data_IF_133030940854
#
_entry.id   IF_133030940854
#
_cell.length_a   1.000
_cell.length_b   1.000
_cell.length_c   1.000
_cell.angle_alpha   90.00
_cell.angle_beta   90.00
_cell.angle_gamma   90.00
#
_symmetry.space_group_name_H-M   'P 1'
#
loop_
_entity.id
_entity.type
_entity.pdbx_description
1 polymer ?
#
# COMPACT_ATOMS: atom_id res chain seq x y z
N UNK A 1 3.52 -0.51 21.76
CA UNK A 1 3.54 0.33 20.41
C UNK A 1 2.79 0.56 20.29
N UNK A 2 2.60 1.72 19.04
CA UNK A 2 1.01 2.61 18.84
C UNK A 2 0.30 1.72 18.29
N UNK A 3 -0.81 1.31 18.77
CA UNK A 3 -1.35 0.27 18.53
C UNK A 3 -2.73 0.67 17.10
N UNK A 4 -2.27 2.23 16.62
CA UNK A 4 -3.17 2.79 15.92
C UNK A 4 -2.64 2.95 14.26
N UNK A 5 -1.18 2.38 14.02
CA UNK A 5 -0.06 2.48 13.05
C UNK A 5 -0.51 1.14 12.39
N UNK A 6 -0.47 1.32 10.92
CA UNK A 6 -0.48 0.09 9.80
C UNK A 6 0.26 -1.12 10.30
N UNK A 7 -0.20 -2.42 10.75
CA UNK A 7 0.94 -2.95 11.07
C UNK A 7 1.90 -3.34 9.85
N UNK A 8 1.41 -3.48 8.57
CA UNK A 8 2.90 -3.47 7.65
C UNK A 8 3.92 -2.44 7.16
N UNK A 9 3.75 -1.62 8.38
CA UNK A 9 3.96 0.17 7.82
C UNK A 9 6.15 0.11 7.83
N UNK A 10 6.55 -1.23 8.79
CA UNK A 10 7.75 -1.54 9.03
C UNK A 10 8.44 -2.01 7.54
N UNK A 11 7.58 -2.57 6.57
CA UNK A 11 8.05 -3.57 5.31
C UNK A 11 7.33 -2.49 4.37
N UNK A 12 6.27 -1.78 4.22
CA UNK A 12 5.95 -1.25 3.32
C UNK A 12 6.90 -0.90 2.32
N UNK A 13 6.79 -1.18 1.15
CA UNK A 13 7.79 0.32 0.19
C UNK A 13 7.34 1.23 -0.01
N UNK A 14 5.99 1.89 -0.28
CA UNK A 14 5.70 3.48 0.46
C UNK A 14 6.43 3.84 1.28
N UNK A 15 6.72 3.12 2.35
CA UNK A 15 7.02 3.76 4.02
C UNK A 15 8.56 4.08 3.85
N UNK A 16 9.07 2.14 3.12
CA UNK A 16 10.40 1.77 3.35
C UNK A 16 12.07 2.46 2.41
N UNK A 17 11.05 2.46 1.20
CA UNK A 17 11.55 3.38 -0.05
C UNK A 17 11.17 4.91 -0.43
N UNK A 18 12.77 5.57 -0.32
CA UNK A 18 12.77 6.52 -1.07
C UNK A 18 12.89 6.98 -1.97
N UNK A 19 11.67 7.96 -2.61
CA UNK A 19 11.80 8.14 -4.19
C UNK A 19 10.70 7.05 -4.95
N UNK A 20 9.91 5.81 -4.10
CA UNK A 20 8.86 5.22 -4.80
C UNK A 20 7.66 5.43 -5.34
N UNK A 21 7.06 7.40 -5.06
CA UNK A 21 6.39 7.54 -6.41
C UNK A 21 7.44 8.67 -7.02
N UNK A 22 8.27 8.66 -6.87
CA UNK A 22 8.87 10.19 -7.11
C UNK A 22 8.52 11.50 -6.93
N UNK A 23 7.18 11.34 -6.24
CA UNK A 23 6.59 12.54 -5.40
C UNK A 23 6.32 12.40 -3.82
N UNK A 24 7.24 13.12 -3.18
CA UNK A 24 7.50 12.74 -1.85
C UNK A 24 6.43 13.40 -1.15
N UNK A 25 5.44 14.36 -1.59
CA UNK A 25 4.52 15.14 -0.79
C UNK A 25 3.31 14.35 -0.90
N UNK A 26 2.93 13.63 -2.10
CA UNK A 26 1.92 12.59 -2.41
C UNK A 26 2.13 11.21 -1.48
N UNK A 27 3.48 11.04 -1.25
CA UNK A 27 4.27 9.75 -0.61
C UNK A 27 3.66 9.73 0.85
N UNK A 28 3.90 11.15 1.43
CA UNK A 28 3.63 12.10 2.83
C UNK A 28 2.02 11.53 3.37
N UNK A 29 1.53 12.23 2.33
CA UNK A 29 0.24 12.38 2.35
C UNK A 29 -0.77 11.05 2.51
N UNK A 30 0.06 9.79 1.49
CA UNK A 30 -0.68 8.12 1.97
C UNK A 30 0.18 8.00 3.00
N UNK A 31 1.32 8.09 4.01
CA UNK A 31 1.56 7.48 4.69
C UNK A 31 0.62 8.11 6.26
N UNK A 32 0.42 9.27 6.00
CA UNK A 32 -0.47 10.21 7.35
C UNK A 32 -1.67 9.45 7.21
N UNK A 33 -2.40 9.32 5.77
CA UNK A 33 -4.04 9.22 5.48
C UNK A 33 -3.93 7.35 5.99
N UNK A 34 -3.22 6.68 5.53
CA UNK A 34 -3.79 5.32 5.20
C UNK A 34 -2.44 5.11 6.65
N UNK A 35 -1.41 4.77 7.01
CA UNK A 35 -0.55 4.65 7.69
C UNK A 35 -0.91 4.99 9.67
N UNK A 36 -0.74 6.20 9.73
CA UNK A 36 -0.93 6.59 11.27
C UNK A 36 -2.36 7.06 11.62
N UNK A 37 -3.34 6.99 10.95
CA UNK A 37 -4.67 7.36 11.40
C UNK A 37 -5.58 6.32 11.52
N UNK A 38 -5.30 5.05 12.57
CA UNK A 38 -5.54 3.76 12.56
C UNK A 38 -6.14 3.10 11.82
N UNK A 39 -6.97 1.71 12.50
CA UNK A 39 -7.75 0.56 12.05
C UNK A 39 -8.53 1.05 10.81
N UNK A 40 -9.33 1.77 10.58
CA UNK A 40 -10.24 2.25 9.98
C UNK A 40 -9.33 2.44 8.47
N UNK A 41 -8.44 3.02 8.72
CA UNK A 41 -7.97 3.53 7.58
C UNK A 41 -6.47 2.52 6.76
N UNK A 42 -5.83 1.97 7.87
CA UNK A 42 -5.02 1.32 7.46
C UNK A 42 -5.89 -0.34 6.79
N UNK A 43 -7.01 -0.21 7.28
CA UNK A 43 -7.99 -1.50 6.55
C UNK A 43 -8.41 -0.97 5.51
N UNK A 44 -8.61 -0.20 5.04
CA UNK A 44 -8.77 0.54 3.55
C UNK A 44 -7.79 0.82 2.91
N UNK A 45 -6.68 0.86 3.35
CA UNK A 45 -5.45 1.31 2.22
C UNK A 45 -5.19 -0.35 0.97
N UNK A 46 -5.24 -0.10 -0.29
CA UNK A 46 -5.37 -1.17 -1.00
C UNK A 46 -4.11 -2.33 -0.83
N UNK A 47 -2.63 -1.13 -0.74
CA UNK A 47 -1.32 -1.80 -0.40
C UNK A 47 -1.56 -2.87 0.81
N UNK A 48 -2.45 -2.25 2.06
CA UNK A 48 -2.38 -3.27 3.33
C UNK A 48 -3.12 -4.27 2.89
N UNK A 49 -4.15 -4.32 1.95
CA UNK A 49 -5.38 -5.35 1.56
C UNK A 49 -4.78 -6.64 0.19
N UNK A 50 -3.71 -6.26 -0.01
CA UNK A 50 -3.39 -6.67 -1.27
C UNK A 50 -2.19 -8.11 -0.41
N UNK A 51 -0.99 -7.10 0.30
CA UNK A 51 -0.09 -7.85 1.16
C UNK A 51 -1.22 -8.77 2.12
N UNK A 52 -1.97 -8.57 2.62
CA UNK A 52 -2.54 -9.53 3.71
C UNK A 52 -3.15 -10.50 2.73
N UNK A 53 -3.51 -10.34 1.43
CA UNK A 53 -4.29 -11.79 0.73
C UNK A 53 -3.54 -12.60 -0.29
N UNK A 54 -2.49 -11.74 -0.39
CA UNK A 54 -1.29 -12.03 -2.07
C UNK A 54 -0.07 -12.52 -1.08
N UNK A 55 0.46 -11.88 0.07
CA UNK A 55 1.44 -12.24 0.75
C UNK A 55 2.45 -11.36 0.36
N UNK A 56 2.58 -10.40 -1.03
CA UNK A 56 2.95 -9.58 -1.41
C UNK A 56 2.29 -7.88 -2.05
N UNK A 57 2.84 -7.24 -2.10
CA UNK A 57 2.00 -6.00 -2.68
C UNK A 57 3.23 -5.68 -3.97
N UNK A 58 2.41 -5.75 -5.28
CA UNK A 58 3.51 -5.23 -6.33
C UNK A 58 3.07 -3.74 -5.90
N UNK A 59 4.30 -3.07 -6.93
CA UNK A 59 4.43 -1.64 -6.43
C UNK A 59 3.96 -0.58 -7.30
N UNK A 60 3.26 -1.41 -8.21
CA UNK A 60 2.21 -0.25 -9.29
C UNK A 60 0.31 -0.10 -8.24
N UNK A 61 0.43 -0.78 -7.31
CA UNK A 61 -0.59 -0.60 -6.36
C UNK A 61 -0.43 0.75 -5.41
N UNK A 62 -1.28 1.66 -5.79
CA UNK A 62 -1.53 2.45 -4.44
C UNK A 62 -2.22 2.18 -3.73
N UNK A 63 -2.47 2.99 -2.59
CA UNK A 63 -3.19 2.98 -0.99
C UNK A 63 -4.58 3.15 -1.59
N UNK A 64 -5.02 3.80 -2.43
CA UNK A 64 -6.24 5.10 -3.08
C UNK A 64 -7.04 4.29 -4.43
N UNK A 65 -6.06 3.31 -4.83
CA UNK A 65 -6.19 2.29 -6.15
C UNK A 65 -7.62 2.06 -6.06
N UNK A 66 -8.74 2.43 -6.99
CA UNK A 66 -9.92 1.81 -7.30
C UNK A 66 -9.71 0.36 -7.86
N UNK A 67 -8.61 -0.42 -8.07
CA UNK A 67 -8.77 -1.96 -8.72
C UNK A 67 -9.03 -2.73 -7.59
N UNK A 68 -10.02 -3.59 -8.39
CA UNK A 68 -10.10 -5.21 -7.49
C UNK A 68 -8.76 -5.55 -7.36
N UNK A 69 -8.99 -6.64 -6.29
CA UNK A 69 -7.65 -7.51 -6.10
C UNK A 69 -7.50 -8.52 -7.25
N UNK A 70 -8.54 -9.22 -8.05
CA UNK A 70 -8.52 -10.19 -9.45
C UNK A 70 -7.81 -9.38 -10.38
N UNK A 71 -8.25 -7.96 -10.47
CA UNK A 71 -7.52 -7.01 -11.68
C UNK A 71 -6.28 -6.42 -10.84
N UNK A 72 -5.58 -6.56 -9.90
CA UNK A 72 -3.90 -6.54 -9.40
C UNK A 72 -3.68 -7.47 -10.00
N UNK A 73 -4.32 -8.69 -9.72
CA UNK A 73 -3.36 -9.84 -10.31
C UNK A 73 -3.16 -10.38 -11.50
N UNK A 74 -4.50 -10.22 -12.37
CA UNK A 74 -4.43 -10.32 -13.91
C UNK A 74 -3.16 -9.19 -14.28
N UNK A 75 -2.88 -7.78 -13.86
CA UNK A 75 -2.14 -6.67 -14.29
C UNK A 75 -0.92 -6.84 -13.97
N UNK A 76 -0.43 -7.93 -12.96
CA UNK A 76 0.21 -8.40 -12.09
C UNK A 76 1.33 -9.49 -13.37
N UNK A 77 0.49 -10.31 -13.89
CA UNK A 77 0.55 -10.94 -14.73
C UNK A 77 0.90 -10.71 -16.41
N UNK A 78 0.39 -9.48 -16.67
CA UNK A 78 0.80 -9.21 -17.85
C UNK A 78 1.94 -8.14 -18.00
N UNK A 79 2.92 -8.35 -16.97
CA UNK A 79 3.87 -7.49 -16.64
C UNK A 79 4.74 -8.70 -16.43
N UNK A 80 4.95 -9.46 -16.21
CA UNK A 80 5.63 -10.83 -15.95
C UNK A 80 6.07 -11.60 -17.09
N UNK A 81 5.18 -11.38 -18.39
CA UNK A 81 5.17 -11.88 -19.47
C UNK A 81 5.89 -11.22 -20.41
#
# INVERSE_FOLDING_TARGET
MNDNNCPNIGICRLVTTTGFLGDEDRRRSFIETYCTDGEEKWSACKRYIVKNKLGFCPDFVLPDTDLTLDQIIDKFDEIID
#
